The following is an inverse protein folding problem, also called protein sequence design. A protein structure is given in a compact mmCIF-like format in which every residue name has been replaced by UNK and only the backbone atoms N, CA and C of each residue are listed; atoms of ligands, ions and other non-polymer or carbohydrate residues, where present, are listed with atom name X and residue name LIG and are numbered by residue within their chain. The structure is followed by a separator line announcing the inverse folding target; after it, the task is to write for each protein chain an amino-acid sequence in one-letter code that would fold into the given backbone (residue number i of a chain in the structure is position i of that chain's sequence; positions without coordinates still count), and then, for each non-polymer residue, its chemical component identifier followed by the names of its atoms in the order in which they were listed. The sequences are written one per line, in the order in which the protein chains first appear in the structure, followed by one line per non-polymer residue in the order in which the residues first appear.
data_IF_555312564750
#
_entry.id   IF_555312564750
#
_cell.length_a   1.000
_cell.length_b   1.000
_cell.length_c   1.000
_cell.angle_alpha   90.00
_cell.angle_beta   90.00
_cell.angle_gamma   90.00
#
_symmetry.space_group_name_H-M   'P 1'
#
loop_
_entity.id
_entity.type
_entity.pdbx_description
1 polymer ?
#
# COMPACT_ATOMS: atom_id res chain seq x y z
N UNK A 1 -8.64 2.08 14.44
CA UNK A 1 -7.93 1.69 13.57
C UNK A 1 -6.85 2.28 12.84
N UNK A 2 -6.00 1.93 12.23
CA UNK A 2 -4.71 2.36 11.74
C UNK A 2 -4.08 2.26 10.78
N UNK A 3 -3.34 3.30 10.29
CA UNK A 3 -3.25 3.06 8.19
C UNK A 3 -1.61 3.48 8.25
N UNK A 4 -1.31 2.43 7.22
CA UNK A 4 0.16 2.96 6.99
C UNK A 4 -0.13 3.44 5.59
N UNK A 5 0.61 4.30 5.56
CA UNK A 5 0.95 5.10 3.66
C UNK A 5 2.40 4.96 3.26
N UNK A 6 2.18 4.24 1.92
CA UNK A 6 3.13 3.81 1.09
C UNK A 6 3.30 4.90 -0.08
N UNK A 7 3.90 5.35 -0.24
CA UNK A 7 4.61 6.49 -1.62
C UNK A 7 5.64 6.07 -2.58
N UNK A 8 5.05 5.45 -3.29
CA UNK A 8 6.04 5.27 -4.59
C UNK A 8 5.68 5.88 -5.72
N UNK A 9 7.07 6.13 -6.35
CA UNK A 9 7.23 6.69 -7.34
C UNK A 9 7.85 6.41 -8.68
N UNK A 10 7.05 6.07 -9.77
CA UNK A 10 7.23 5.33 -11.38
C UNK A 10 7.16 6.00 -12.23
N UNK A 11 6.89 5.47 -13.56
CA UNK A 11 6.54 6.66 -14.79
C UNK A 11 5.45 5.74 -14.87
N UNK A 12 4.34 7.03 -15.31
CA UNK A 12 3.26 7.04 -15.82
C UNK A 12 2.54 5.62 -16.84
N UNK A 13 3.60 5.60 -18.07
CA UNK A 13 3.87 4.18 -18.60
C UNK A 13 4.12 2.55 -18.20
N UNK A 14 4.42 3.03 -16.94
CA UNK A 14 4.51 1.50 -16.00
C UNK A 14 3.18 1.91 -14.78
N UNK A 15 2.27 2.81 -15.00
CA UNK A 15 1.39 2.52 -14.08
C UNK A 15 0.32 1.45 -13.94
N UNK A 16 -0.18 0.85 -14.90
CA UNK A 16 -1.22 -0.31 -15.17
C UNK A 16 -0.08 -1.36 -14.88
N UNK A 17 1.23 -1.81 -15.13
CA UNK A 17 1.78 -3.01 -14.18
C UNK A 17 2.48 -2.35 -13.06
N UNK A 18 2.29 -2.05 -12.21
CA UNK A 18 2.58 -1.40 -10.62
C UNK A 18 1.20 -1.91 -10.05
N UNK A 19 -0.22 -1.31 -11.06
CA UNK A 19 -1.41 -1.82 -10.46
C UNK A 19 -1.66 -2.99 -10.42
N UNK A 20 -1.29 -4.14 -11.23
CA UNK A 20 -1.54 -5.25 -11.01
C UNK A 20 -0.81 -6.17 -10.48
N UNK A 21 0.43 -5.30 -10.15
CA UNK A 21 1.66 -6.37 -9.40
C UNK A 21 0.98 -6.26 -7.94
N UNK A 22 0.47 -4.77 -7.42
CA UNK A 22 -0.28 -4.67 -6.42
C UNK A 22 -1.46 -5.60 -5.88
N UNK A 23 -2.39 -5.29 -7.30
CA UNK A 23 -3.78 -7.10 -6.82
C UNK A 23 -3.24 -7.77 -6.85
N UNK A 24 -2.71 -8.43 -7.63
CA UNK A 24 -1.81 -10.16 -7.59
C UNK A 24 -0.63 -10.71 -6.79
N UNK A 25 0.15 -9.50 -6.12
CA UNK A 25 0.65 -10.14 -5.30
C UNK A 25 1.06 -9.34 -4.08
N UNK A 26 0.58 -8.12 -3.54
CA UNK A 26 0.84 -7.65 -2.57
C UNK A 26 -0.57 -7.66 -1.73
N UNK A 27 -1.67 -7.56 -2.34
CA UNK A 27 -3.03 -7.85 -1.71
C UNK A 27 -3.53 -9.04 -1.33
N UNK A 28 -2.97 -10.03 -1.72
CA UNK A 28 -3.50 -11.46 -1.12
C UNK A 28 -2.43 -11.36 -0.17
N UNK A 29 -1.25 -11.00 -0.03
CA UNK A 29 -0.65 -10.96 1.48
C UNK A 29 -0.91 -10.42 2.40
N UNK A 30 -0.99 -9.07 2.14
CA UNK A 30 -1.94 -8.15 2.89
C UNK A 30 -3.08 -8.93 3.78
N UNK A 31 -4.59 -9.32 3.21
CA UNK A 31 -5.17 -10.09 3.27
C UNK A 31 -5.20 -11.40 4.30
N UNK A 32 -3.97 -11.99 4.27
CA UNK A 32 -3.74 -12.72 4.76
C UNK A 32 -3.13 -12.41 6.63
N UNK A 33 -3.20 -11.32 6.46
CA UNK A 33 -2.38 -10.47 7.94
C UNK A 33 -3.54 -9.97 8.86
N UNK A 34 -2.80 -10.65 10.15
CA UNK A 34 -4.50 -10.50 11.11
C UNK A 34 -4.40 -9.17 11.95
N UNK A 35 -6.11 -8.66 11.51
CA UNK A 35 -6.45 -7.16 11.77
C UNK A 35 -6.69 -6.26 10.93
N UNK A 36 -5.89 -6.85 9.16
CA UNK A 36 -6.26 -6.47 8.21
C UNK A 36 -7.61 -6.03 8.15
N UNK A 37 -7.91 -4.59 7.48
CA UNK A 37 -8.97 -3.37 7.78
C UNK A 37 -9.84 -3.25 6.06
N UNK A 38 -8.39 -2.90 5.51
CA UNK A 38 -8.82 -3.09 4.06
C UNK A 38 -7.62 -1.96 3.33
N UNK A 39 -7.27 -2.10 1.54
CA UNK A 39 -6.59 -1.30 0.98
C UNK A 39 -7.28 -0.67 0.44
N UNK A 40 -6.48 0.34 -0.20
CA UNK A 40 -6.87 1.63 -1.20
C UNK A 40 -5.28 2.28 -1.44
N UNK A 41 -5.23 2.54 -3.20
CA UNK A 41 -4.27 2.55 -4.04
C UNK A 41 -4.75 4.13 -4.57
N UNK A 42 -4.28 5.26 -4.45
CA UNK A 42 -4.59 6.35 -5.07
C UNK A 42 -3.45 6.28 -6.67
N UNK A 43 -3.26 6.35 -7.79
CA UNK A 43 -2.58 6.55 -9.05
C UNK A 43 -2.62 8.57 -9.17
N UNK A 44 -2.05 8.31 -9.59
CA UNK A 44 -1.87 10.06 -10.47
C UNK A 44 -0.99 9.89 -11.82
N UNK A 45 -1.83 9.60 -12.66
CA UNK A 45 -1.71 9.11 -14.43
C UNK A 45 -0.69 10.03 -14.68
N UNK A 46 -0.50 11.84 -14.43
CA UNK A 46 0.55 12.36 -14.89
C UNK A 46 2.22 11.91 -14.72
N UNK A 47 1.80 11.94 -13.43
CA UNK A 47 3.09 11.68 -13.03
C UNK A 47 3.73 9.98 -12.77
N UNK A 48 3.17 9.39 -12.43
CA UNK A 48 3.29 7.99 -12.52
C UNK A 48 3.35 7.70 -10.80
N UNK A 49 2.98 8.72 -10.23
CA UNK A 49 3.29 8.45 -8.54
C UNK A 49 1.78 7.33 -8.07
N UNK A 50 2.60 6.55 -7.10
CA UNK A 50 1.29 5.58 -6.37
C UNK A 50 1.70 5.65 -5.30
N UNK A 51 0.27 6.14 -4.45
CA UNK A 51 0.25 6.30 -2.88
C UNK A 51 -0.82 5.34 -2.76
N UNK A 52 -0.40 4.54 -1.31
CA UNK A 52 -1.14 2.74 -1.16
C UNK A 52 -1.08 3.12 0.50
N UNK A 53 -2.47 3.07 0.70
CA UNK A 53 -3.35 2.76 2.18
C UNK A 53 -3.69 1.68 2.71
N UNK A 54 -2.70 0.89 3.55
CA UNK A 54 -3.15 -0.35 4.09
C UNK A 54 -4.17 0.15 5.63
N UNK A 55 -5.01 -0.33 5.59
CA UNK A 55 -5.78 -0.18 7.28
C UNK A 55 -6.19 -1.36 8.18
N UNK A 56 -5.87 -0.87 9.08
CA UNK A 56 -5.30 -2.67 10.27
C UNK A 56 -6.23 -2.10 11.73
N UNK A 57 -6.49 -3.03 11.60
CA UNK A 57 -7.76 -3.03 13.68
C UNK A 57 -6.79 -2.23 14.78
N UNK A 58 -5.71 -2.30 14.72
CA UNK A 58 -5.06 -1.91 15.53
C UNK A 58 -3.36 -1.19 15.36
N UNK A 59 -3.34 -0.43 16.31
CA UNK A 59 -1.82 -0.15 16.05
C UNK A 59 -0.86 -1.73 15.99
N UNK A 60 -0.79 -2.48 17.20
CA UNK A 60 -0.17 -3.58 17.50
C UNK A 60 -0.42 -4.99 16.09
N UNK A 61 -1.60 -4.42 15.32
CA UNK A 61 -1.79 -5.23 13.90
C UNK A 61 -1.26 -4.80 12.59
N UNK A 62 -1.18 -3.18 12.59
CA UNK A 62 -0.30 -2.80 11.76
C UNK A 62 1.40 -3.35 12.05
N UNK A 63 1.63 -2.90 13.19
CA UNK A 63 3.20 -3.16 13.54
C UNK A 63 3.24 -4.55 13.14
N UNK A 64 2.86 -5.80 13.70
CA UNK A 64 2.61 -7.39 13.64
C UNK A 64 3.37 -7.49 11.82
N UNK A 65 2.45 -6.36 11.04
CA UNK A 65 2.64 -6.47 9.79
C UNK A 65 3.46 -5.53 9.08
N UNK A 66 4.37 -5.23 9.86
CA UNK A 66 5.67 -4.32 9.10
C UNK A 66 6.43 -5.03 7.89
N UNK A 67 7.03 -5.88 8.94
CA UNK A 67 7.82 -7.82 8.24
C UNK A 67 7.28 -7.48 6.39
N UNK A 68 6.29 -7.90 6.53
CA UNK A 68 5.40 -8.22 5.23
C UNK A 68 5.53 -7.20 4.30
N UNK A 69 5.01 -6.23 5.08
CA UNK A 69 5.00 -4.83 4.14
C UNK A 69 5.85 -4.40 3.51
N UNK A 70 6.74 -4.31 4.60
CA UNK A 70 8.52 -4.39 4.15
C UNK A 70 8.89 -5.00 2.56
N UNK A 71 8.61 -6.09 2.83
CA UNK A 71 9.29 -7.34 1.78
C UNK A 71 7.87 -7.38 0.45
N UNK A 72 6.93 -6.57 0.23
CA UNK A 72 5.92 -6.62 0.04
C UNK A 72 6.26 -4.96 -0.98
N UNK A 73 6.95 -4.24 -0.63
CA UNK A 73 7.38 -2.96 -1.12
C UNK A 73 8.82 -2.93 -1.76
N UNK A 74 9.17 -3.45 -1.11
CA UNK A 74 10.51 -4.05 -1.61
C UNK A 74 10.49 -4.63 -3.37
N UNK A 75 9.90 -5.96 -2.97
CA UNK A 75 9.51 -6.73 -4.13
C UNK A 75 8.80 -5.86 -5.25
N UNK A 76 7.82 -5.02 -4.98
CA UNK A 76 7.05 -4.71 -5.91
C UNK A 76 8.01 -3.28 -6.66
N UNK A 77 8.74 -2.69 -5.95
CA UNK A 77 9.76 -1.50 -6.62
C UNK A 77 10.81 -2.50 -7.40
N UNK A 78 11.21 -3.38 -6.79
CA UNK A 78 12.20 -4.42 -7.80
C UNK A 78 11.65 -5.19 -9.07
N UNK A 79 10.51 -5.32 -9.25
CA UNK A 79 9.26 -5.99 -10.18
C UNK A 79 8.80 -4.92 -11.27
N UNK A 80 8.96 -3.73 -11.00
CA UNK A 80 8.02 -2.54 -11.89
C UNK A 80 9.10 -1.26 -12.10
N UNK A 81 10.29 -1.23 -11.30
CA UNK A 81 11.35 -0.65 -11.49
C UNK A 81 10.94 0.76 -10.86
N UNK A 82 9.97 0.73 -9.55
CA UNK A 82 9.06 1.93 -9.03
C UNK A 82 10.14 2.40 -7.78
N UNK A 83 10.57 3.50 -7.42
CA UNK A 83 11.38 3.99 -6.17
C UNK A 83 10.25 4.15 -5.23
N UNK A 84 10.83 3.52 -3.57
CA UNK A 84 9.76 3.84 -2.91
C UNK A 84 10.53 5.20 -1.88
N UNK A 85 9.63 6.26 -2.10
CA UNK A 85 9.74 7.22 -1.42
C UNK A 85 10.15 7.55 -0.33
N UNK A 86 8.34 7.38 0.89
CA UNK A 86 8.50 7.37 1.76
C UNK A 86 7.17 6.39 2.28
N UNK A 87 7.30 6.11 3.35
CA UNK A 87 6.21 4.92 4.19
C UNK A 87 6.21 6.20 5.69
N UNK A 88 4.68 6.01 5.68
CA UNK A 88 4.51 6.95 7.06
C UNK A 88 3.27 6.27 7.60
N UNK A 89 2.46 6.08 8.75
CA UNK A 89 1.76 5.29 9.86
C UNK A 89 1.61 6.71 10.96
N UNK A 90 0.05 6.08 10.61
CA UNK A 90 -1.20 7.03 10.83
C UNK A 90 -2.52 6.43 12.21
N UNK A 91 -2.67 7.18 12.94
CA UNK A 91 -4.28 6.69 13.35
C UNK A 91 -4.65 7.16 12.71
N UNK A 92 -6.16 6.32 12.10
CA UNK A 92 -7.29 7.02 11.34
C UNK A 92 -8.21 7.88 12.12
N UNK A 93 -8.38 8.90 11.98
CA UNK A 93 -9.20 10.18 12.94
C UNK A 93 -10.88 10.01 12.10
N UNK A 94 -10.49 9.65 11.00
CA UNK A 94 -12.05 9.49 10.33
C UNK A 94 -12.18 8.41 9.23
N UNK A 95 -12.98 7.64 9.37
CA UNK A 95 -13.41 7.06 8.42
C UNK A 95 -14.64 7.02 8.00
N UNK A 96 -15.09 7.11 6.72
CA UNK A 96 -16.72 7.05 6.18
C UNK A 96 -16.64 6.49 5.03
N UNK A 97 -18.07 5.65 4.53
CA UNK A 97 -17.73 4.98 3.22
C UNK A 97 -19.41 5.30 3.09
N UNK A 98 -19.74 6.22 1.94
CA UNK A 98 -21.01 6.11 0.98
C UNK A 98 -21.21 5.12 -0.01
N UNK A 99 -22.34 4.47 1.07
CA UNK A 99 -22.68 3.42 -0.23
C UNK A 99 -24.05 3.96 -0.94
#
# INVERSE_FOLDING_TARGET
MHARMTTMEGSSERLAEGLREIREDVLPQLQQQDGFKGFVVFDNRQSGELIGFSLWESEQAMQASEEVGDRTRRDTAEDTGDTIEDVQRYEVGLFEMSS
#
